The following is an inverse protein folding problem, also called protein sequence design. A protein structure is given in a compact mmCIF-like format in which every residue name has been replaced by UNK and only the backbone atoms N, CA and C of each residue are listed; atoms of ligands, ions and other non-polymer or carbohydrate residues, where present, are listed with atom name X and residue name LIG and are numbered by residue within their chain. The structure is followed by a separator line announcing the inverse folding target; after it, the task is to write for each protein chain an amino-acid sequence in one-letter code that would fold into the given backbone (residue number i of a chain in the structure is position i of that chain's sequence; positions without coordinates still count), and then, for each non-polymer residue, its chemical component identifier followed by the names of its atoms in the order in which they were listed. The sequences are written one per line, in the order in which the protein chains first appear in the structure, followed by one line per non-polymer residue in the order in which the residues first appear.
data_IF_103807676057
#
_entry.id   IF_103807676057
#
_cell.length_a   1.000
_cell.length_b   1.000
_cell.length_c   1.000
_cell.angle_alpha   90.00
_cell.angle_beta   90.00
_cell.angle_gamma   90.00
#
_symmetry.space_group_name_H-M   'P 1'
#
loop_
_entity.id
_entity.type
_entity.pdbx_description
1 polymer ?
#
# COMPACT_ATOMS: atom_id res chain seq x y z
N UNK A 1 -76.12 43.97 -20.48
CA UNK A 1 -75.39 43.54 -21.10
C UNK A 1 -74.01 42.70 -20.41
N UNK A 2 -74.32 41.69 -19.36
CA UNK A 2 -73.03 41.42 -18.47
C UNK A 2 -73.98 39.71 -18.10
N UNK A 3 -73.33 39.20 -19.41
CA UNK A 3 -73.59 37.36 -19.27
C UNK A 3 -72.72 36.57 -19.93
N UNK A 4 -71.74 36.34 -20.50
CA UNK A 4 -70.72 35.70 -21.27
C UNK A 4 -69.37 35.61 -21.18
N UNK A 5 -68.35 35.93 -20.25
CA UNK A 5 -67.40 35.65 -19.68
C UNK A 5 -66.55 34.74 -19.05
N UNK A 6 -67.83 34.39 -18.10
CA UNK A 6 -66.98 32.95 -17.26
C UNK A 6 -67.28 31.66 -17.95
N UNK A 7 -67.47 31.75 -18.70
CA UNK A 7 -67.08 29.76 -19.37
C UNK A 7 -65.99 29.71 -20.37
N UNK A 8 -65.49 30.53 -20.55
CA UNK A 8 -63.88 30.59 -21.20
C UNK A 8 -63.29 30.19 -20.23
N UNK A 9 -62.95 31.29 -19.58
CA UNK A 9 -61.86 31.12 -18.09
C UNK A 9 -61.85 29.99 -17.38
N UNK A 10 -62.88 29.17 -17.03
CA UNK A 10 -63.54 27.62 -16.76
C UNK A 10 -62.56 26.54 -17.64
N UNK A 11 -62.74 26.66 -19.24
CA UNK A 11 -62.60 25.79 -20.03
C UNK A 11 -61.01 26.22 -20.46
N UNK A 12 -60.43 27.05 -20.18
CA UNK A 12 -59.24 27.60 -20.43
C UNK A 12 -58.75 26.90 -18.97
N UNK A 13 -58.86 27.00 -17.71
CA UNK A 13 -58.37 26.65 -16.86
C UNK A 13 -58.18 25.21 -16.70
N UNK A 14 -59.31 24.35 -17.01
CA UNK A 14 -59.32 23.18 -17.14
C UNK A 14 -58.37 22.66 -18.15
N UNK A 15 -58.03 23.57 -19.07
CA UNK A 15 -56.82 23.19 -20.34
C UNK A 15 -55.80 23.10 -19.96
N UNK A 16 -55.63 24.07 -19.11
CA UNK A 16 -54.45 24.00 -18.77
C UNK A 16 -53.73 23.38 -17.46
N UNK A 17 -54.77 22.91 -16.41
CA UNK A 17 -54.81 21.47 -15.80
C UNK A 17 -54.69 20.57 -16.35
N UNK A 18 -55.27 20.52 -17.10
CA UNK A 18 -54.99 18.95 -17.86
C UNK A 18 -53.87 18.92 -18.78
N UNK A 19 -53.29 20.10 -18.89
CA UNK A 19 -51.37 19.86 -19.62
C UNK A 19 -50.73 19.87 -18.47
N UNK A 20 -50.95 20.59 -17.91
CA UNK A 20 -49.64 20.05 -15.96
C UNK A 20 -50.08 18.91 -15.68
N UNK A 21 -50.82 17.81 -16.00
CA UNK A 21 -51.06 16.60 -15.00
C UNK A 21 -50.79 16.17 -16.47
N UNK A 22 -50.45 16.33 -18.03
CA UNK A 22 -50.22 15.31 -18.70
C UNK A 22 -48.53 15.19 -18.67
N UNK A 23 -48.01 16.78 -18.24
CA UNK A 23 -46.88 17.03 -17.78
C UNK A 23 -45.93 16.32 -16.98
N UNK A 24 -46.46 15.69 -15.58
CA UNK A 24 -46.42 15.49 -14.64
C UNK A 24 -45.90 13.33 -14.26
N UNK A 25 -46.76 12.88 -16.40
CA UNK A 25 -46.00 11.24 -15.67
C UNK A 25 -45.06 11.07 -17.15
N UNK A 26 -44.09 12.01 -17.64
CA UNK A 26 -43.15 11.64 -18.14
C UNK A 26 -42.38 10.59 -17.41
N UNK A 27 -42.62 9.68 -16.87
CA UNK A 27 -41.71 8.68 -16.34
C UNK A 27 -40.19 8.85 -17.07
N UNK A 28 -39.20 9.05 -16.73
CA UNK A 28 -38.17 9.38 -17.20
C UNK A 28 -37.50 7.77 -17.18
N UNK A 29 -37.37 7.56 -18.41
CA UNK A 29 -36.83 6.04 -18.54
C UNK A 29 -35.44 5.78 -17.92
N UNK A 30 -35.66 4.62 -16.78
CA UNK A 30 -34.46 4.48 -15.94
C UNK A 30 -33.22 4.90 -17.03
N UNK A 31 -32.26 5.26 -16.52
CA UNK A 31 -31.02 5.43 -17.39
C UNK A 31 -30.17 4.36 -16.56
N UNK A 32 -30.59 3.65 -15.97
CA UNK A 32 -29.97 1.93 -15.26
C UNK A 32 -30.77 1.16 -16.06
N UNK A 33 -29.70 -0.31 -16.80
CA UNK A 33 -30.55 -1.21 -17.62
C UNK A 33 -30.32 -2.35 -16.43
N UNK A 34 -29.96 -2.75 -15.67
CA UNK A 34 -29.35 -3.70 -14.75
C UNK A 34 -28.35 -4.49 -15.04
N UNK A 35 -27.76 -5.17 -14.56
CA UNK A 35 -26.43 -6.24 -14.24
C UNK A 35 -26.73 -7.39 -15.60
N UNK A 36 -28.05 -8.08 -15.51
CA UNK A 36 -28.49 -8.94 -16.16
C UNK A 36 -28.04 -8.56 -17.93
N UNK A 37 -28.62 -7.19 -18.08
CA UNK A 37 -28.38 -6.60 -19.47
C UNK A 37 -26.99 -6.63 -20.07
N UNK A 38 -25.92 -6.28 -18.83
CA UNK A 38 -24.73 -6.41 -19.13
C UNK A 38 -23.95 -7.84 -19.41
N UNK A 39 -24.67 -8.73 -18.82
CA UNK A 39 -24.23 -10.18 -19.11
C UNK A 39 -24.58 -10.78 -20.26
N UNK A 40 -24.98 -9.99 -21.03
CA UNK A 40 -25.21 -10.45 -22.83
C UNK A 40 -24.20 -10.54 -23.31
N UNK A 41 -23.64 -9.14 -23.82
CA UNK A 41 -21.94 -9.17 -24.19
C UNK A 41 -20.81 -9.26 -23.25
N UNK A 42 -20.85 -9.22 -21.50
CA UNK A 42 -19.80 -9.25 -21.10
C UNK A 42 -19.76 -10.77 -19.99
N UNK A 43 -20.41 -11.49 -20.65
CA UNK A 43 -20.32 -12.98 -19.76
C UNK A 43 -19.20 -13.21 -18.83
N UNK A 44 -17.90 -13.36 -19.65
CA UNK A 44 -17.03 -13.61 -18.68
C UNK A 44 -16.92 -12.74 -17.73
N UNK A 45 -16.91 -11.36 -18.00
CA UNK A 45 -16.95 -10.12 -16.43
C UNK A 45 -17.94 -10.15 -15.70
N UNK A 46 -18.75 -10.45 -15.99
CA UNK A 46 -20.04 -11.09 -15.29
C UNK A 46 -19.85 -12.21 -14.13
N UNK A 47 -19.79 -13.36 -14.70
CA UNK A 47 -19.23 -14.34 -14.18
C UNK A 47 -17.86 -14.39 -12.88
N UNK A 48 -16.65 -13.31 -13.30
CA UNK A 48 -16.01 -13.05 -12.57
C UNK A 48 -16.31 -12.14 -11.46
N UNK A 49 -17.15 -11.27 -11.44
CA UNK A 49 -17.67 -10.05 -10.72
C UNK A 49 -19.10 -11.22 -9.65
N UNK A 50 -19.40 -12.07 -10.24
CA UNK A 50 -20.60 -13.05 -9.38
C UNK A 50 -19.53 -13.64 -7.96
N UNK A 51 -18.35 -14.05 -8.90
CA UNK A 51 -17.33 -14.14 -7.96
C UNK A 51 -16.52 -14.04 -6.64
N UNK A 52 -16.71 -12.36 -6.81
CA UNK A 52 -16.19 -11.44 -5.59
C UNK A 52 -17.03 -11.03 -4.82
N UNK A 53 -16.16 -10.42 -4.22
CA UNK A 53 -17.35 -9.98 -2.68
C UNK A 53 -18.23 -9.10 -3.30
N UNK A 54 -17.82 -8.18 -4.21
CA UNK A 54 -18.89 -7.14 -4.47
C UNK A 54 -20.05 -7.91 -5.53
N UNK A 55 -20.17 -8.74 -5.81
CA UNK A 55 -21.08 -9.50 -6.71
C UNK A 55 -21.93 -10.59 -5.98
N UNK A 56 -21.62 -10.10 -4.11
CA UNK A 56 -22.84 -11.22 -3.36
C UNK A 56 -23.94 -10.91 -2.76
N UNK A 57 -24.60 -10.89 -2.77
CA UNK A 57 -26.02 -10.17 -2.55
C UNK A 57 -26.12 -10.10 -0.98
N UNK A 58 -25.83 -11.39 -0.38
CA UNK A 58 -25.56 -11.03 1.12
C UNK A 58 -24.55 -10.50 1.80
N UNK A 59 -23.68 -9.97 1.53
CA UNK A 59 -22.81 -9.06 1.75
C UNK A 59 -23.53 -7.87 1.95
N UNK A 60 -23.07 -7.32 3.45
CA UNK A 60 -23.76 -5.76 3.45
C UNK A 60 -23.37 -5.05 2.75
N UNK A 61 -23.99 -3.77 2.13
CA UNK A 61 -22.82 -2.64 1.59
C UNK A 61 -22.77 -3.19 -0.06
N UNK A 62 -23.13 -4.47 -0.54
CA UNK A 62 -22.32 -4.88 -1.30
C UNK A 62 -23.10 -4.21 -2.68
N UNK A 63 -22.59 -3.94 -3.72
CA UNK A 63 -23.41 -3.52 -5.31
C UNK A 63 -24.08 -4.14 -5.95
N UNK A 64 -24.04 -5.89 -5.76
CA UNK A 64 -25.06 -6.52 -6.16
C UNK A 64 -26.48 -6.71 -5.14
N UNK A 65 -26.36 -5.77 -4.48
CA UNK A 65 -27.93 -5.29 -3.85
C UNK A 65 -28.90 -4.10 -4.20
N UNK A 66 -27.98 -3.23 -5.25
CA UNK A 66 -28.45 -2.39 -5.69
C UNK A 66 -28.29 -2.01 -7.18
N UNK A 67 -27.56 -1.37 -7.56
CA UNK A 67 -26.99 -1.08 -9.21
C UNK A 67 -26.21 -2.23 -10.12
N UNK A 68 -25.73 -3.11 -9.07
CA UNK A 68 -25.21 -4.08 -9.49
C UNK A 68 -23.57 -3.24 -10.61
N UNK A 69 -23.07 -3.53 -11.83
CA UNK A 69 -22.34 -3.45 -12.26
C UNK A 69 -21.98 -1.53 -12.58
N UNK A 70 -23.88 -1.09 -12.52
CA UNK A 70 -23.62 0.17 -12.70
C UNK A 70 -23.14 1.32 -11.70
N UNK A 71 -23.29 0.69 -10.25
CA UNK A 71 -22.81 0.85 -9.13
C UNK A 71 -21.26 1.82 -9.33
N UNK A 72 -20.55 1.49 -10.11
CA UNK A 72 -19.17 1.31 -10.53
C UNK A 72 -19.14 2.57 -11.73
N UNK A 73 -19.81 1.94 -13.04
CA UNK A 73 -19.64 2.38 -14.23
C UNK A 73 -20.21 3.15 -14.51
N UNK A 74 -21.53 3.53 -13.76
CA UNK A 74 -22.38 4.46 -14.07
C UNK A 74 -23.82 3.74 -14.97
N UNK A 75 -24.59 4.36 -15.40
CA UNK A 75 -26.05 3.95 -15.59
C UNK A 75 -25.90 3.83 -17.54
N UNK A 76 -25.96 2.16 -18.02
CA UNK A 76 -25.89 1.81 -18.89
C UNK A 76 -26.77 1.61 -19.99
N UNK A 77 -27.79 2.18 -19.84
CA UNK A 77 -29.17 2.09 -20.86
C UNK A 77 -28.37 2.94 -22.44
N UNK A 78 -27.80 4.28 -22.50
CA UNK A 78 -27.27 4.93 -23.36
C UNK A 78 -26.04 3.71 -24.32
N UNK A 79 -25.29 3.07 -23.43
CA UNK A 79 -24.25 2.04 -23.68
C UNK A 79 -25.15 1.21 -24.81
N UNK A 80 -26.06 0.10 -24.12
CA UNK A 80 -26.52 -0.90 -25.32
C UNK A 80 -27.41 -0.07 -25.81
N UNK A 81 -27.69 1.07 -26.64
CA UNK A 81 -28.53 1.61 -27.02
C UNK A 81 -27.49 2.09 -28.37
N UNK A 82 -26.38 2.13 -28.06
CA UNK A 82 -25.24 2.76 -28.84
C UNK A 82 -24.62 1.57 -29.53
N UNK A 83 -24.74 0.21 -28.75
CA UNK A 83 -24.26 -1.41 -29.51
C UNK A 83 -22.89 -1.37 -28.69
N UNK A 84 -22.76 -0.56 -27.39
CA UNK A 84 -21.34 -0.85 -27.09
C UNK A 84 -20.44 0.81 -27.32
N UNK A 85 -18.85 0.64 -27.28
CA UNK A 85 -18.47 1.63 -26.87
C UNK A 85 -17.91 2.15 -25.27
N UNK A 86 -16.65 2.71 -25.24
CA UNK A 86 -16.29 3.31 -24.05
C UNK A 86 -16.88 5.05 -23.42
N UNK A 87 -17.73 5.70 -24.34
CA UNK A 87 -17.85 6.72 -24.45
C UNK A 87 -18.93 7.44 -22.99
N UNK A 88 -19.33 6.39 -23.22
CA UNK A 88 -21.24 6.18 -23.01
C UNK A 88 -21.17 5.88 -21.08
N UNK A 89 -20.09 5.00 -20.51
CA UNK A 89 -19.62 4.55 -19.59
C UNK A 89 -18.24 4.92 -18.95
N UNK A 90 -18.56 4.60 -17.40
CA UNK A 90 -16.76 4.79 -16.25
C UNK A 90 -16.09 3.62 -16.99
N UNK A 91 -15.04 3.68 -17.80
CA UNK A 91 -14.08 2.95 -18.12
C UNK A 91 -12.85 2.78 -17.06
N UNK A 92 -12.22 2.29 -16.67
CA UNK A 92 -10.99 1.96 -15.41
C UNK A 92 -10.17 1.28 -16.39
N UNK A 93 -10.16 1.90 -17.50
CA UNK A 93 -8.60 1.65 -18.50
C UNK A 93 -7.68 3.02 -18.10
N UNK A 94 -6.25 2.71 -18.90
CA UNK A 94 -5.24 3.97 -18.11
C UNK A 94 -5.76 5.11 -19.15
N UNK A 95 -6.37 5.27 -19.80
CA UNK A 95 -6.65 6.94 -20.31
C UNK A 95 -7.69 7.53 -19.93
N UNK A 96 -8.52 6.83 -18.72
CA UNK A 96 -9.54 7.90 -17.53
C UNK A 96 -8.67 8.23 -16.58
N UNK A 97 -9.64 9.29 -16.33
CA UNK A 97 -9.48 10.12 -15.11
C UNK A 97 -9.24 9.83 -13.45
N UNK A 98 -8.08 9.26 -13.31
CA UNK A 98 -7.70 8.36 -12.19
C UNK A 98 -8.63 9.53 -10.83
N UNK A 99 -8.68 10.55 -10.51
CA UNK A 99 -9.67 10.87 -9.31
C UNK A 99 -11.02 10.64 -10.03
N UNK A 100 -11.46 10.47 -10.79
CA UNK A 100 -13.11 10.13 -11.24
C UNK A 100 -13.10 8.22 -10.99
N UNK A 101 -12.31 7.93 -10.98
CA UNK A 101 -12.49 6.56 -11.52
C UNK A 101 -12.53 5.97 -9.64
N UNK A 102 -11.83 6.54 -8.85
CA UNK A 102 -10.95 6.02 -7.33
C UNK A 102 -12.57 7.12 -6.80
N UNK A 103 -13.02 7.89 -6.96
CA UNK A 103 -14.22 8.39 -6.31
C UNK A 103 -15.62 7.25 -6.32
N UNK A 104 -15.48 6.05 -7.46
CA UNK A 104 -16.41 5.06 -7.61
C UNK A 104 -16.40 4.68 -6.23
N UNK A 105 -15.10 3.96 -6.10
CA UNK A 105 -14.96 3.16 -4.95
C UNK A 105 -14.76 3.87 -3.24
N UNK A 106 -14.47 5.24 -3.34
CA UNK A 106 -14.49 5.72 -2.63
C UNK A 106 -15.76 6.49 -1.83
N UNK A 107 -16.73 5.93 -2.48
CA UNK A 107 -18.62 6.18 -2.55
C UNK A 107 -19.24 5.88 -1.31
N UNK A 108 -18.24 3.99 -1.41
CA UNK A 108 -18.43 3.17 -0.36
C UNK A 108 -16.87 2.63 1.15
N UNK A 109 -16.00 2.91 0.25
CA UNK A 109 -14.70 2.82 0.79
C UNK A 109 -14.25 4.34 2.02
N UNK A 110 -15.05 5.37 1.58
CA UNK A 110 -14.31 5.92 2.06
C UNK A 110 -14.29 6.47 3.47
N UNK A 111 -15.30 6.00 4.36
CA UNK A 111 -15.22 6.15 5.54
C UNK A 111 -14.36 4.45 6.07
N UNK A 112 -14.03 4.01 5.56
CA UNK A 112 -13.51 2.58 6.15
C UNK A 112 -12.10 2.76 6.55
N UNK A 113 -11.41 2.50 8.14
CA UNK A 113 -10.20 2.18 8.33
C UNK A 113 -8.97 2.26 7.46
N UNK A 114 -9.07 1.32 6.35
CA UNK A 114 -8.04 1.06 5.24
C UNK A 114 -7.58 1.74 4.37
N UNK A 115 -8.92 2.68 4.07
CA UNK A 115 -8.46 3.92 3.23
C UNK A 115 -8.20 5.46 3.98
N UNK A 116 -8.44 5.72 5.16
CA UNK A 116 -8.78 6.45 5.92
C UNK A 116 -7.53 7.68 5.52
N UNK A 117 -5.93 7.04 5.25
CA UNK A 117 -5.02 8.13 4.56
C UNK A 117 -4.89 8.15 3.51
N UNK A 118 -5.89 8.17 2.42
CA UNK A 118 -6.20 7.50 1.07
C UNK A 118 -5.52 9.52 0.76
N UNK A 119 -5.91 10.32 1.30
CA UNK A 119 -6.03 11.77 0.87
C UNK A 119 -4.45 12.48 1.04
N UNK A 120 -3.71 11.52 2.09
CA UNK A 120 -2.24 11.62 2.41
C UNK A 120 -1.59 10.37 2.06
N UNK A 121 -1.82 9.79 0.95
CA UNK A 121 -1.17 8.75 0.28
C UNK A 121 -0.42 9.40 -0.99
N UNK A 122 1.06 8.99 -0.69
CA UNK A 122 1.92 9.49 -1.85
C UNK A 122 1.41 8.61 -3.32
N UNK A 123 0.72 7.36 -3.32
CA UNK A 123 0.05 7.14 -4.36
C UNK A 123 -1.28 7.89 -5.26
N UNK A 124 -1.95 8.30 -4.17
CA UNK A 124 -2.68 9.55 -4.43
C UNK A 124 -2.38 10.65 -5.22
N UNK A 125 -1.63 11.25 -4.59
CA UNK A 125 -0.63 12.28 -4.83
C UNK A 125 0.13 12.18 -6.55
N UNK A 126 0.50 11.02 -6.83
CA UNK A 126 1.51 10.89 -7.92
C UNK A 126 0.05 10.04 -8.87
N UNK A 127 -0.89 10.18 -9.18
CA UNK A 127 -1.75 9.72 -9.62
C UNK A 127 -2.14 8.23 -10.13
N UNK A 128 -1.93 7.34 -8.74
CA UNK A 128 -1.98 5.82 -9.20
C UNK A 128 -3.47 5.94 -8.34
N UNK A 129 -4.74 5.21 -9.03
CA UNK A 129 -5.67 4.77 -8.74
C UNK A 129 -6.00 3.77 -8.02
N UNK A 130 -7.45 3.60 -7.44
CA UNK A 130 -7.61 2.60 -6.82
C UNK A 130 -7.43 0.80 -7.52
N UNK A 131 -7.84 1.43 -8.89
CA UNK A 131 -8.02 0.44 -10.11
C UNK A 131 -6.79 0.10 -10.72
N UNK A 132 -5.26 0.50 -9.93
CA UNK A 132 -3.70 0.25 -10.27
C UNK A 132 -3.33 -0.84 -9.88
N UNK A 133 -3.79 -1.39 -8.89
CA UNK A 133 -3.96 -2.25 -7.86
C UNK A 133 -4.65 -3.07 -7.69
N UNK A 134 -6.01 -2.83 -7.55
CA UNK A 134 -6.97 -3.43 -7.55
C UNK A 134 -7.98 -4.32 -8.68
N UNK A 135 -8.66 -5.15 -8.62
CA UNK A 135 -9.58 -5.36 -9.79
C UNK A 135 -10.72 -6.41 -9.07
N UNK A 136 -11.95 -5.67 -9.69
CA UNK A 136 -12.94 -6.41 -9.13
C UNK A 136 -13.42 -7.94 -9.32
N UNK A 137 -13.90 -7.87 -11.20
CA UNK A 137 -13.70 -8.82 -11.65
C UNK A 137 -13.10 -9.62 -12.89
N UNK A 138 -11.61 -9.05 -12.79
CA UNK A 138 -10.59 -9.61 -13.67
C UNK A 138 -10.12 -11.02 -12.25
N UNK A 139 -9.99 -12.16 -13.20
CA UNK A 139 -9.03 -13.37 -12.53
C UNK A 139 -7.75 -12.87 -12.47
N UNK A 140 -7.34 -12.69 -11.48
CA UNK A 140 -5.79 -12.36 -10.62
C UNK A 140 -5.13 -13.78 -12.33
N UNK A 141 -4.04 -12.78 -13.04
CA UNK A 141 -3.08 -13.39 -13.85
C UNK A 141 -2.50 -14.59 -12.87
N UNK A 142 -2.68 -15.75 -12.81
CA UNK A 142 -2.09 -17.14 -12.38
C UNK A 142 -0.95 -16.89 -12.71
N UNK A 143 0.19 -16.39 -11.81
CA UNK A 143 1.74 -16.57 -12.12
C UNK A 143 1.73 -18.07 -11.26
N UNK A 144 2.40 -18.71 -12.67
CA UNK A 144 2.61 -19.87 -12.42
C UNK A 144 3.78 -20.38 -11.53
N UNK A 145 3.89 -20.03 -10.04
CA UNK A 145 4.65 -19.94 -9.16
C UNK A 145 4.26 -21.66 -8.22
N UNK A 146 5.07 -21.93 -8.19
CA UNK A 146 5.42 -23.42 -7.42
C UNK A 146 4.72 -23.99 -5.90
N UNK A 147 4.44 -22.48 -5.61
CA UNK A 147 4.12 -22.37 -4.31
C UNK A 147 2.80 -22.02 -3.58
N UNK A 148 2.62 -22.62 -2.99
CA UNK A 148 1.09 -22.43 -2.15
C UNK A 148 0.58 -21.17 -1.52
N UNK A 149 0.64 -20.62 -2.66
CA UNK A 149 -0.21 -18.96 -1.57
C UNK A 149 -1.34 -18.11 -2.81
N UNK A 150 -2.57 -19.00 -3.11
CA UNK A 150 -4.01 -18.14 -3.45
C UNK A 150 -4.71 -17.44 -2.34
N UNK A 151 -4.66 -17.52 -1.47
CA UNK A 151 -6.32 -17.16 -0.43
C UNK A 151 -6.12 -15.89 0.10
N UNK A 152 -4.85 -15.57 0.48
CA UNK A 152 -4.71 -14.02 1.16
C UNK A 152 -4.55 -13.06 -0.46
N UNK A 153 -4.20 -13.68 -1.58
CA UNK A 153 -4.32 -12.58 -2.73
C UNK A 153 -5.63 -12.21 -2.96
N UNK A 154 -6.34 -13.61 -3.48
CA UNK A 154 -7.29 -12.85 -4.03
C UNK A 154 -8.59 -12.27 -2.83
N UNK A 155 -8.15 -12.70 -1.51
CA UNK A 155 -8.86 -11.96 -0.25
C UNK A 155 -8.88 -10.38 -0.85
N UNK A 156 -8.16 -9.61 -0.59
CA UNK A 156 -8.00 -8.38 -1.32
C UNK A 156 -7.87 -7.57 -2.75
N UNK A 157 -8.51 -8.44 -3.70
CA UNK A 157 -8.53 -8.25 -5.14
C UNK A 157 -7.70 -7.66 -5.62
N UNK A 158 -6.46 -8.00 -5.51
CA UNK A 158 -5.12 -7.34 -6.07
C UNK A 158 -5.28 -8.14 -7.78
N UNK A 159 -4.76 -7.59 -8.48
CA UNK A 159 -4.27 -7.42 -9.74
C UNK A 159 -3.22 -9.05 -9.59
N UNK A 160 -2.30 -8.77 -9.06
CA UNK A 160 -1.17 -9.66 -8.65
C UNK A 160 -0.81 -10.09 -6.86
N UNK A 161 0.03 -11.22 -6.97
CA UNK A 161 0.52 -10.87 -5.29
C UNK A 161 1.81 -9.78 -4.91
N UNK A 162 1.25 -9.31 -3.89
CA UNK A 162 2.81 -8.52 -3.01
C UNK A 162 3.72 -9.71 -3.09
N UNK A 163 5.40 -9.48 -3.49
CA UNK A 163 5.65 -8.10 -4.02
C UNK A 163 5.72 -7.97 -5.11
N UNK A 164 5.23 -8.55 -6.29
CA UNK A 164 5.29 -8.07 -7.72
C UNK A 164 3.97 -7.28 -7.84
N UNK A 165 3.34 -7.14 -7.34
CA UNK A 165 2.15 -5.62 -7.95
C UNK A 165 3.27 -4.66 -7.33
N UNK A 166 3.90 -4.36 -6.72
CA UNK A 166 4.41 -3.07 -6.22
C UNK A 166 5.90 -3.24 -6.87
N UNK A 167 6.25 -4.62 -7.32
CA UNK A 167 8.04 -4.41 -8.39
C UNK A 167 7.39 -3.94 -9.96
N UNK A 168 6.45 -3.55 -10.16
CA UNK A 168 5.85 -3.11 -11.40
C UNK A 168 6.60 -1.84 -11.40
N UNK A 169 6.47 -0.92 -10.58
CA UNK A 169 6.67 0.22 -10.40
C UNK A 169 7.81 0.48 -9.45
N UNK A 170 8.02 -0.25 -8.59
CA UNK A 170 9.42 -0.36 -7.40
C UNK A 170 10.42 -1.09 -7.53
N UNK A 171 10.94 -1.12 -8.79
CA UNK A 171 12.04 -1.39 -8.96
C UNK A 171 13.41 -1.25 -8.83
N UNK A 172 13.59 -0.44 -8.01
CA UNK A 172 15.12 0.00 -7.28
C UNK A 172 15.04 -1.28 -6.17
N UNK A 173 13.52 -0.83 -5.62
CA UNK A 173 12.80 -1.99 -4.23
C UNK A 173 13.57 -3.04 -4.68
N UNK A 174 12.99 -4.04 -6.06
CA UNK A 174 13.27 -5.02 -6.69
C UNK A 174 14.50 -5.54 -6.62
N UNK A 175 15.52 -4.47 -7.29
CA UNK A 175 16.79 -4.46 -7.54
C UNK A 175 17.28 -5.11 -5.84
N UNK A 176 17.20 -4.33 -4.61
CA UNK A 176 17.28 -4.72 -3.20
C UNK A 176 17.31 -6.11 -2.85
N UNK A 177 16.12 -6.56 -3.04
CA UNK A 177 15.69 -7.33 -2.41
C UNK A 177 16.07 -8.78 -3.13
N UNK A 178 17.08 -8.82 -3.95
CA UNK A 178 17.44 -9.55 -4.63
C UNK A 178 18.91 -9.74 -4.30
N UNK A 179 19.22 -8.66 -3.71
CA UNK A 179 20.85 -8.97 -2.64
C UNK A 179 20.95 -9.94 -1.88
N UNK A 180 22.35 -10.24 -1.41
CA UNK A 180 22.78 -11.44 -0.74
C UNK A 180 21.81 -11.41 0.49
N UNK A 181 21.93 -10.40 1.48
CA UNK A 181 21.25 -10.02 2.99
C UNK A 181 19.94 -9.10 2.34
N UNK A 182 18.88 -9.35 2.83
CA UNK A 182 17.51 -9.17 2.40
C UNK A 182 16.44 -9.55 3.47
N UNK A 183 15.73 -8.95 4.03
CA UNK A 183 14.04 -9.50 4.61
C UNK A 183 13.32 -10.56 3.78
N UNK A 184 12.81 -11.95 3.88
CA UNK A 184 12.42 -12.90 3.07
C UNK A 184 11.32 -12.35 2.47
N UNK A 185 11.21 -11.55 1.63
CA UNK A 185 10.04 -10.63 0.33
C UNK A 185 10.42 -11.80 -0.41
N UNK A 186 11.36 -12.22 -0.94
CA UNK A 186 11.37 -13.26 -2.35
C UNK A 186 10.68 -14.46 -2.12
N UNK A 187 11.15 -14.63 -0.80
CA UNK A 187 10.53 -16.40 -0.49
C UNK A 187 9.40 -16.50 0.31
N UNK A 188 9.13 -14.74 -0.08
CA UNK A 188 7.05 -14.63 0.66
C UNK A 188 7.00 -14.85 1.55
N UNK A 189 7.18 -15.10 2.96
CA UNK A 189 7.61 -14.99 4.27
C UNK A 189 7.08 -13.88 4.63
N UNK A 190 7.82 -12.74 3.80
CA UNK A 190 6.79 -11.13 3.87
C UNK A 190 6.18 -10.76 2.82
N UNK A 191 5.78 -9.55 3.63
CA UNK A 191 5.13 -8.67 2.11
C UNK A 191 5.24 -7.62 2.22
N UNK A 192 5.63 -6.60 1.10
CA UNK A 192 5.35 -5.15 1.30
C UNK A 192 4.46 -4.18 2.43
N UNK A 193 3.41 -5.55 2.41
CA UNK A 193 2.53 -5.01 3.66
C UNK A 193 2.42 -4.91 5.14
N UNK A 194 3.80 -5.97 5.34
CA UNK A 194 4.03 -5.79 6.80
C UNK A 194 4.49 -5.04 7.24
N UNK A 195 5.24 -3.97 6.55
CA UNK A 195 5.79 -2.83 6.66
C UNK A 195 5.40 -0.89 6.50
N UNK A 196 4.48 -1.62 5.52
CA UNK A 196 4.07 -0.52 4.67
C UNK A 196 2.58 -0.42 4.24
N UNK A 197 2.11 0.71 4.48
CA UNK A 197 0.41 1.15 3.87
C UNK A 197 0.40 1.63 2.90
N UNK A 198 -0.19 1.21 1.76
CA UNK A 198 -0.29 1.85 0.75
C UNK A 198 -1.17 2.54 0.29
N UNK A 199 -2.15 2.52 1.24
CA UNK A 199 -3.29 3.43 0.96
C UNK A 199 -2.92 4.94 2.04
N UNK A 200 -1.79 5.44 2.53
CA UNK A 200 -1.34 6.62 3.19
C UNK A 200 -0.99 6.10 4.62
N UNK A 201 -0.57 7.23 5.39
CA UNK A 201 0.04 6.98 6.66
C UNK A 201 0.76 8.02 7.20
N UNK A 202 0.84 8.41 8.54
CA UNK A 202 1.67 9.28 8.88
C UNK A 202 2.85 9.30 9.20
N UNK A 203 3.02 7.68 9.00
CA UNK A 203 4.88 7.65 9.14
C UNK A 203 5.73 7.67 7.84
N UNK A 204 7.21 7.54 8.14
CA UNK A 204 8.09 8.31 6.59
C UNK A 204 7.89 6.85 5.88
N UNK A 205 7.85 7.52 4.65
CA UNK A 205 7.61 6.51 2.92
C UNK A 205 6.04 5.54 3.15
N UNK A 206 4.89 5.83 4.07
CA UNK A 206 3.98 5.40 4.20
C UNK A 206 3.94 3.73 5.07
N UNK A 207 5.01 3.91 6.17
CA UNK A 207 4.98 2.68 6.99
C UNK A 207 3.98 2.73 8.09
N UNK A 208 3.83 1.73 8.35
CA UNK A 208 2.46 1.66 9.59
C UNK A 208 2.94 2.01 10.79
N UNK A 209 3.94 2.60 11.25
CA UNK A 209 3.94 3.73 12.12
C UNK A 209 4.81 4.37 12.44
N UNK A 210 4.80 5.38 13.21
CA UNK A 210 4.96 6.70 13.01
C UNK A 210 6.69 6.57 13.32
N UNK A 211 7.03 6.23 13.86
CA UNK A 211 9.06 5.95 13.64
C UNK A 211 9.41 4.83 13.14
N UNK A 212 10.29 4.73 12.33
CA UNK A 212 11.41 3.36 11.65
C UNK A 212 11.26 2.62 13.08
N UNK A 213 12.04 2.94 14.08
CA UNK A 213 12.35 1.99 15.19
C UNK A 213 11.13 0.88 15.69
N UNK A 214 9.90 1.88 15.83
CA UNK A 214 8.36 1.10 16.25
C UNK A 214 7.73 -0.28 15.19
N UNK A 215 8.63 0.60 13.92
CA UNK A 215 8.40 -0.61 12.79
C UNK A 215 8.74 -1.82 13.41
N UNK A 216 10.64 -1.84 13.45
CA UNK A 216 11.47 -2.80 13.91
C UNK A 216 11.33 -3.47 14.59
N UNK A 217 10.91 -3.00 15.79
CA UNK A 217 10.32 -3.46 16.98
C UNK A 217 9.86 -4.32 17.06
N UNK A 218 8.35 -4.44 16.42
CA UNK A 218 7.41 -5.50 16.13
C UNK A 218 7.31 -6.65 15.76
N UNK A 219 8.99 -6.70 15.67
CA UNK A 219 9.84 -8.49 14.87
C UNK A 219 10.66 -8.09 15.71
N UNK A 220 11.85 -7.07 16.28
CA UNK A 220 12.57 -7.15 17.00
C UNK A 220 13.07 -6.75 18.57
N UNK A 221 11.85 -7.25 18.87
CA UNK A 221 11.46 -6.54 20.37
C UNK A 221 13.35 -6.84 20.99
N UNK A 222 13.91 -7.63 21.37
CA UNK A 222 14.83 -8.02 21.81
C UNK A 222 15.70 -6.28 21.60
N UNK A 223 15.51 -5.76 20.46
CA UNK A 223 16.51 -4.45 20.35
C UNK A 223 16.02 -3.26 20.64
N UNK A 224 14.65 -3.57 20.76
CA UNK A 224 14.02 -2.32 21.64
C UNK A 224 14.69 -1.67 23.30
N UNK A 225 15.10 -2.53 23.69
CA UNK A 225 15.50 -1.89 25.60
C UNK A 225 14.37 -1.72 26.34
N UNK A 226 14.38 -1.20 27.27
CA UNK A 226 15.73 0.13 27.88
C UNK A 226 16.89 -0.94 28.26
N UNK A 227 18.09 0.00 27.78
CA UNK A 227 18.69 -0.38 28.64
C UNK A 227 19.62 -0.12 28.98
N UNK A 228 20.22 -0.58 29.94
CA UNK A 228 21.44 0.50 31.20
C UNK A 228 22.25 1.07 30.78
N UNK A 229 22.98 1.18 29.26
CA UNK A 229 23.76 1.33 28.43
C UNK A 229 23.30 1.91 27.23
N UNK A 230 22.73 2.42 25.96
CA UNK A 230 22.40 2.37 25.29
C UNK A 230 23.23 3.20 24.09
N UNK A 231 22.71 2.54 23.05
CA UNK A 231 24.18 3.55 22.04
C UNK A 231 22.90 4.52 20.74
N UNK A 232 23.56 5.48 20.90
CA UNK A 232 22.67 6.81 20.79
C UNK A 232 21.79 6.57 19.01
N UNK A 233 22.79 6.19 18.04
CA UNK A 233 22.23 5.61 16.76
C UNK A 233 21.37 4.78 16.49
N UNK A 234 21.32 4.30 17.75
CA UNK A 234 20.02 2.70 17.64
C UNK A 234 18.96 3.45 18.09
N UNK A 235 18.73 3.91 19.21
CA UNK A 235 17.66 4.59 20.02
C UNK A 235 16.84 5.64 18.81
N UNK A 236 17.85 6.69 18.09
CA UNK A 236 17.94 7.28 17.30
C UNK A 236 17.11 6.93 15.63
N UNK A 237 17.71 5.86 14.96
CA UNK A 237 17.17 5.36 14.09
C UNK A 237 17.87 4.28 13.53
N UNK A 238 17.18 2.68 12.86
CA UNK A 238 17.99 1.51 13.07
C UNK A 238 18.58 1.83 11.53
N UNK A 239 18.01 3.06 10.59
CA UNK A 239 18.65 2.66 9.47
C UNK A 239 19.92 3.54 9.05
N UNK A 240 20.09 3.89 10.02
CA UNK A 240 21.66 4.32 10.10
C UNK A 240 22.52 3.74 9.95
N UNK A 241 22.34 2.64 10.79
CA UNK A 241 22.72 1.43 10.09
C UNK A 241 22.48 0.30 8.98
N UNK A 242 21.18 -0.03 8.81
CA UNK A 242 20.51 -0.50 8.03
C UNK A 242 19.76 -0.66 7.17
N UNK A 243 19.87 -1.54 5.49
CA UNK A 243 18.74 -0.99 4.93
C UNK A 243 17.83 -1.99 4.86
N UNK A 244 16.82 -2.04 4.96
CA UNK A 244 15.43 -3.01 5.01
C UNK A 244 15.34 -3.93 4.02
N UNK A 245 15.49 -3.51 2.65
CA UNK A 245 15.10 -3.95 1.62
C UNK A 245 15.85 -5.10 1.30
N UNK A 246 16.94 -4.95 1.49
CA UNK A 246 18.13 -5.10 0.81
C UNK A 246 19.64 -4.62 0.62
N UNK A 247 20.60 -5.82 1.33
CA UNK A 247 22.13 -4.89 0.90
C UNK A 247 22.87 -6.23 0.66
N UNK A 248 24.24 -5.43 0.30
CA UNK A 248 25.84 -6.72 -0.38
C UNK A 248 26.17 -6.87 1.13
N UNK A 249 25.99 -6.61 1.96
CA UNK A 249 26.43 -7.31 3.74
C UNK A 249 25.72 -7.39 4.59
N UNK A 250 26.08 -8.44 5.07
CA UNK A 250 25.71 -9.38 6.29
C UNK A 250 24.50 -8.15 7.26
N UNK A 251 23.62 -8.86 7.65
CA UNK A 251 22.47 -8.09 8.70
C UNK A 251 22.33 -6.95 8.25
N UNK A 252 21.95 -7.10 6.93
CA UNK A 252 21.65 -6.20 6.28
C UNK A 252 22.25 -4.32 6.51
N UNK A 253 23.45 -4.26 6.77
CA UNK A 253 24.60 -3.49 7.18
C UNK A 253 24.53 -2.46 5.93
N UNK A 254 24.58 -1.07 5.68
CA UNK A 254 24.78 -0.15 4.97
C UNK A 254 26.39 -0.20 4.58
N UNK A 255 26.85 -0.23 5.50
CA UNK A 255 28.25 -0.79 5.22
C UNK A 255 29.17 -1.77 5.52
N UNK A 256 30.07 -2.53 5.30
CA UNK A 256 30.83 -3.57 6.13
C UNK A 256 31.28 -3.08 6.99
N UNK A 257 31.28 -3.62 8.17
CA UNK A 257 32.57 -3.45 9.97
C UNK A 257 33.54 -4.04 9.42
N UNK A 258 34.84 -3.32 9.51
CA UNK A 258 34.43 -2.00 10.73
C UNK A 258 34.44 -0.58 9.86
N UNK A 259 34.64 -0.33 8.86
CA UNK A 259 33.99 0.86 7.90
C UNK A 259 32.79 1.31 8.91
N UNK A 260 31.86 0.88 8.94
CA UNK A 260 30.27 1.13 9.05
C UNK A 260 30.55 1.93 10.96
N UNK A 261 31.50 0.91 11.37
CA UNK A 261 31.83 1.74 12.94
C UNK A 261 32.84 3.15 13.07
N UNK A 262 33.79 2.97 11.85
CA UNK A 262 35.06 4.11 12.05
C UNK A 262 34.20 5.38 11.24
N UNK A 263 32.63 5.38 10.72
CA UNK A 263 32.33 6.51 10.27
C UNK A 263 31.76 7.57 11.27
N UNK A 264 31.85 6.93 12.31
CA UNK A 264 31.59 7.57 13.89
C UNK A 264 32.91 7.70 14.86
N UNK A 265 33.58 6.69 15.00
CA UNK A 265 34.75 6.36 15.88
C UNK A 265 35.80 6.26 15.10
N UNK A 266 36.42 7.51 14.73
CA UNK A 266 37.71 7.66 13.78
C UNK A 266 38.95 7.52 14.37
N UNK A 267 38.80 8.27 15.86
CA UNK A 267 40.51 8.60 16.85
C UNK A 267 40.34 7.66 17.95
N UNK A 268 39.62 7.10 18.36
CA UNK A 268 40.34 6.10 19.66
C UNK A 268 41.52 5.37 19.27
N UNK A 269 42.19 5.71 20.46
CA UNK A 269 43.61 5.24 20.59
C UNK A 269 43.54 3.92 20.98
N UNK A 270 42.61 2.59 20.13
CA UNK A 270 42.24 1.48 20.18
C UNK A 270 42.47 0.59 19.24
N UNK A 271 42.28 -0.62 18.95
CA UNK A 271 42.97 -1.68 17.85
C UNK A 271 42.12 -1.42 16.21
N UNK A 272 41.39 -0.08 16.68
CA UNK A 272 40.02 0.11 15.01
C UNK A 272 40.81 1.00 14.31
N UNK A 273 42.15 1.88 14.97
CA UNK A 273 42.45 2.79 14.48
C UNK A 273 44.43 2.46 13.34
N UNK A 274 44.46 2.81 11.94
CA UNK A 274 45.66 1.88 12.00
C UNK A 274 46.71 2.16 12.61
N UNK A 275 47.49 1.51 12.96
CA UNK A 275 48.38 1.65 14.39
C UNK A 275 49.70 1.57 13.37
N UNK A 276 50.53 2.57 13.88
CA UNK A 276 51.79 2.45 12.65
C UNK A 276 52.77 1.88 13.67
N UNK A 277 54.05 1.11 12.99
CA UNK A 277 55.02 0.47 14.01
C UNK A 277 55.62 1.13 15.57
N UNK A 278 55.24 2.35 15.18
CA UNK A 278 55.37 2.95 16.76
C UNK A 278 54.16 3.18 17.78
N UNK A 279 53.36 3.63 17.29
CA UNK A 279 51.89 2.91 18.05
C UNK A 279 51.92 1.67 18.39
N UNK A 280 51.42 1.78 19.85
CA UNK A 280 51.75 0.67 20.62
C UNK A 280 50.55 0.72 21.66
N UNK A 281 49.81 -0.33 21.59
CA UNK A 281 48.41 -0.65 22.26
C UNK A 281 48.95 -1.40 23.73
N UNK A 282 48.74 -0.04 24.59
CA UNK A 282 49.28 0.15 25.89
C UNK A 282 51.35 -0.58 25.88
N UNK A 283 51.89 0.01 25.24
CA UNK A 283 53.05 0.00 25.38
C UNK A 283 53.66 -1.49 24.57
N UNK A 284 52.95 -2.15 23.90
CA UNK A 284 53.04 -3.71 22.92
C UNK A 284 52.49 -3.45 21.67
N UNK A 285 53.58 -4.05 21.01
CA UNK A 285 52.86 -4.14 19.33
C UNK A 285 51.19 -4.65 19.23
N UNK A 286 50.93 -4.19 18.60
CA UNK A 286 49.49 -5.19 18.18
C UNK A 286 49.74 -5.99 17.45
N UNK A 287 49.20 -7.46 17.33
CA UNK A 287 49.23 -8.48 16.72
C UNK A 287 48.72 -8.13 15.68
N UNK A 288 49.12 -8.60 14.63
CA UNK A 288 48.59 -8.23 13.34
C UNK A 288 47.26 -9.44 12.73
N UNK A 289 47.16 -9.84 14.06
CA UNK A 289 45.67 -10.61 14.09
C UNK A 289 44.26 -9.27 14.82
N UNK A 290 44.71 -8.66 14.96
CA UNK A 290 44.32 -7.48 15.62
C UNK A 290 44.00 -6.69 14.29
N UNK A 291 44.46 -6.38 13.17
CA UNK A 291 44.28 -5.18 12.60
C UNK A 291 43.14 -5.71 11.11
N UNK A 292 42.31 -4.70 10.99
CA UNK A 292 41.49 -5.50 9.82
C UNK A 292 40.17 -5.81 10.43
N UNK A 293 39.99 -6.30 12.07
CA UNK A 293 39.11 -7.07 12.65
C UNK A 293 37.82 -6.60 12.66
N UNK A 294 36.82 -6.94 12.79
CA UNK A 294 35.24 -6.62 13.04
C UNK A 294 35.06 -6.33 13.93
N UNK A 295 34.83 -5.05 14.79
CA UNK A 295 34.20 -4.53 16.15
C UNK A 295 33.51 -5.55 16.90
N UNK A 296 32.60 -6.02 15.89
CA UNK A 296 31.84 -6.81 16.55
C UNK A 296 32.07 -8.51 17.43
N UNK A 297 33.39 -8.23 17.29
CA UNK A 297 34.08 -9.80 17.86
C UNK A 297 34.01 -9.37 19.62
N UNK A 298 34.84 -7.78 19.41
CA UNK A 298 35.05 -7.47 21.16
C UNK A 298 33.09 -6.45 21.48
N UNK A 299 32.48 -6.05 20.52
CA UNK A 299 31.63 -5.08 21.27
C UNK A 299 30.05 -5.84 20.25
N UNK A 300 29.97 -6.92 20.53
CA UNK A 300 28.81 -7.35 20.13
C UNK A 300 27.24 -6.74 20.71
N UNK A 301 27.15 -5.96 21.76
CA UNK A 301 26.48 -5.32 22.63
C UNK A 301 26.03 -3.81 21.68
N UNK A 302 25.97 -3.76 20.49
CA UNK A 302 25.83 -2.47 19.87
C UNK A 302 24.57 -1.99 19.59
N UNK A 303 23.46 -2.66 20.29
CA UNK A 303 22.15 -2.18 20.18
C UNK A 303 21.39 -1.87 21.67
N UNK A 304 22.70 -2.21 22.58
CA UNK A 304 22.90 -1.66 24.05
C UNK A 304 22.80 -3.04 25.04
N UNK A 305 23.26 -2.42 26.37
CA UNK A 305 23.64 -3.46 27.43
C UNK A 305 23.20 -3.16 28.66
N UNK A 306 22.69 -3.99 29.30
CA UNK A 306 22.14 -4.00 30.56
C UNK A 306 23.22 -4.91 31.90
N UNK A 307 24.82 -5.08 31.54
CA UNK A 307 25.85 -5.23 32.02
C UNK A 307 26.30 -4.37 33.11
N UNK A 308 26.36 -3.92 34.14
CA UNK A 308 26.19 -3.09 35.19
C UNK A 308 27.85 -2.75 35.31
N UNK A 309 28.61 -3.33 34.66
CA UNK A 309 30.12 -3.31 34.69
C UNK A 309 30.70 -2.24 33.01
N UNK A 310 31.89 -1.55 33.64
CA UNK A 310 32.24 -1.18 32.50
C UNK A 310 32.28 -2.44 31.18
N UNK A 311 32.03 -3.30 31.15
CA UNK A 311 32.25 -3.94 29.72
C UNK A 311 30.92 -3.74 29.45
N UNK A 312 29.78 -3.63 29.89
CA UNK A 312 28.73 -3.03 29.46
C UNK A 312 28.55 -1.74 28.73
N UNK A 313 29.13 -0.72 30.02
CA UNK A 313 29.46 0.56 29.10
C UNK A 313 30.25 0.36 28.09
N UNK A 314 31.18 -0.56 27.59
CA UNK A 314 31.86 -0.43 26.25
C UNK A 314 31.19 -1.60 25.28
N UNK A 315 29.36 -1.94 25.91
CA UNK A 315 28.95 -2.74 24.83
C UNK A 315 30.09 -4.49 24.51
N UNK A 316 30.69 -4.56 25.71
CA UNK A 316 31.33 -5.68 25.41
C UNK A 316 30.80 -6.96 26.01
N UNK A 317 31.45 -8.00 25.49
CA UNK A 317 30.78 -9.22 25.59
C UNK A 317 30.99 -9.63 27.19
#
# INVERSE_FOLDING_TARGET
MKRHMVPCIFTVLILLIMAFLTGVFAQGKSDYAGSDMCKQCHEVIYDHYLKSIHGKKYVAGSPAKGEGCESCHGPGSAHIEKGGGKDTLISFGKDNNVKEKSSKCLKCHGDSRQVAFWDMSRHKMVGVGCDSCHSIHKAPKTIMTNTITPVAFQRKLLKMPAPDLCYGCHQDVRSQTLRQSHHPLRERLMTCFDCHNAHGGFGPKMIKTDTVNELCYKCHAAKRGPFMFEHPPVDENCLTCHVPHGGNHYALLVSKTPQLCQSCHDWSGHPGTPNTSFETFKGRNPSNRMFSRNCLLCHPNVHGSNSPTSRGQNFLR
#
